data_IF_980909041284
#
_entry.id   IF_980909041284
#
_cell.length_a   1.000
_cell.length_b   1.000
_cell.length_c   1.000
_cell.angle_alpha   90.00
_cell.angle_beta   90.00
_cell.angle_gamma   90.00
#
_symmetry.space_group_name_H-M   'P 1'
#
loop_
_entity.id
_entity.type
_entity.pdbx_description
1 polymer ?
#
# COMPACT_ATOMS: atom_id res chain seq x y z
N UNK A 1 -12.98 -24.68 1.43
CA UNK A 1 -12.44 -23.58 1.30
C UNK A 1 -10.65 -23.97 1.37
N UNK A 2 -9.57 -22.76 0.57
CA UNK A 2 -8.83 -23.43 0.30
C UNK A 2 -8.06 -23.29 2.15
N UNK A 3 -6.91 -24.49 2.24
CA UNK A 3 -6.42 -24.13 3.51
C UNK A 3 -5.74 -22.79 3.79
N UNK A 4 -5.07 -21.78 2.97
CA UNK A 4 -4.14 -20.61 3.10
C UNK A 4 -4.68 -19.85 2.03
N UNK A 5 -4.58 -18.26 2.93
CA UNK A 5 -5.08 -17.00 1.83
C UNK A 5 -4.90 -17.12 0.42
N UNK A 6 -3.26 -17.54 0.04
CA UNK A 6 -2.79 -17.00 -1.30
C UNK A 6 -2.94 -18.13 -2.08
N UNK A 7 -3.54 -19.64 -1.85
CA UNK A 7 -3.78 -21.04 -2.64
C UNK A 7 -5.38 -20.10 -3.24
N UNK A 8 -6.17 -19.55 -2.42
CA UNK A 8 -7.59 -18.91 -2.21
C UNK A 8 -7.12 -17.78 -3.61
N UNK A 9 -6.55 -16.61 -3.34
CA UNK A 9 -5.80 -16.00 -4.44
C UNK A 9 -6.02 -16.40 -5.99
N UNK A 10 -4.69 -17.50 -6.27
CA UNK A 10 -4.05 -18.23 -6.85
C UNK A 10 -4.74 -18.98 -7.82
N UNK A 11 -6.03 -19.75 -7.28
CA UNK A 11 -7.11 -20.36 -7.52
C UNK A 11 -8.14 -19.90 -8.05
N UNK A 12 -8.38 -18.46 -7.90
CA UNK A 12 -9.74 -17.57 -8.36
C UNK A 12 -9.39 -16.23 -9.00
N UNK A 13 -7.85 -15.78 -8.69
CA UNK A 13 -7.73 -14.43 -9.58
C UNK A 13 -6.57 -14.40 -10.17
N UNK A 14 -6.28 -15.94 -10.80
CA UNK A 14 -4.52 -15.95 -11.18
C UNK A 14 -4.57 -15.22 -12.87
N UNK A 15 -5.18 -15.48 -13.57
CA UNK A 15 -5.64 -14.61 -14.66
C UNK A 15 -5.04 -13.20 -14.34
N UNK A 16 -6.15 -12.42 -13.67
CA UNK A 16 -6.52 -11.32 -13.25
C UNK A 16 -4.88 -10.96 -12.50
N UNK A 17 -4.29 -12.00 -11.79
CA UNK A 17 -3.01 -11.36 -11.39
C UNK A 17 -1.91 -11.41 -12.11
N UNK A 18 -1.70 -12.03 -12.98
CA UNK A 18 -1.00 -12.59 -14.68
C UNK A 18 -0.77 -11.21 -15.29
N UNK A 19 -2.33 -10.80 -15.53
CA UNK A 19 -2.50 -9.45 -16.30
C UNK A 19 -2.33 -8.56 -15.87
N UNK A 20 -2.54 -8.16 -14.45
CA UNK A 20 -1.70 -6.87 -13.67
C UNK A 20 -0.01 -7.03 -13.51
N UNK A 21 0.76 -8.28 -13.59
CA UNK A 21 2.53 -8.20 -13.47
C UNK A 21 2.23 -7.83 -15.03
N UNK A 22 1.85 -8.12 -16.33
CA UNK A 22 2.13 -7.97 -17.40
C UNK A 22 2.26 -6.50 -17.23
N UNK A 23 1.30 -5.97 -17.36
CA UNK A 23 0.76 -4.44 -17.21
C UNK A 23 1.79 -3.57 -16.30
N UNK A 24 1.89 -4.02 -15.52
CA UNK A 24 3.26 -3.77 -14.29
C UNK A 24 4.31 -3.56 -15.12
N UNK A 25 4.79 -4.76 -15.88
CA UNK A 25 6.15 -4.88 -16.83
C UNK A 25 6.61 -4.04 -17.40
N UNK A 26 4.87 -3.59 -18.21
CA UNK A 26 4.97 -2.64 -19.37
C UNK A 26 5.63 -1.24 -19.32
N UNK A 27 5.05 -0.93 -17.56
CA UNK A 27 5.19 0.12 -17.18
C UNK A 27 6.73 0.70 -17.11
N UNK A 28 7.53 -0.24 -16.82
CA UNK A 28 8.62 -0.27 -16.44
C UNK A 28 9.68 0.32 -17.54
N UNK A 29 9.86 0.26 -18.50
CA UNK A 29 10.58 0.95 -19.46
C UNK A 29 10.15 2.66 -19.95
N UNK A 30 9.09 3.09 -19.67
CA UNK A 30 8.36 4.37 -19.92
C UNK A 30 8.75 5.46 -18.37
N UNK A 31 8.54 4.09 -17.18
CA UNK A 31 9.38 4.92 -16.01
C UNK A 31 10.97 4.79 -16.50
N UNK A 32 12.06 3.99 -16.51
CA UNK A 32 12.92 4.14 -16.98
C UNK A 32 13.82 5.94 -17.63
N UNK A 33 12.61 5.56 -19.06
CA UNK A 33 13.31 6.73 -19.63
C UNK A 33 12.37 8.31 -19.29
N UNK A 34 11.49 8.23 -18.29
CA UNK A 34 11.21 9.20 -17.46
C UNK A 34 11.94 9.42 -16.26
N UNK A 35 13.17 9.04 -15.83
CA UNK A 35 14.46 9.30 -15.30
C UNK A 35 15.32 9.64 -16.28
N UNK A 36 15.74 8.96 -17.71
CA UNK A 36 16.68 9.81 -18.08
C UNK A 36 16.81 11.07 -18.82
N UNK A 37 15.38 11.20 -18.91
CA UNK A 37 14.86 12.34 -20.04
C UNK A 37 15.46 13.49 -19.05
N UNK A 38 15.10 13.84 -17.59
CA UNK A 38 15.69 15.35 -17.32
C UNK A 38 16.70 15.63 -17.30
N UNK A 39 17.66 14.12 -17.15
CA UNK A 39 19.16 14.25 -17.41
C UNK A 39 19.34 14.92 -18.86
N UNK A 40 19.06 14.68 -20.06
CA UNK A 40 19.05 14.42 -21.44
C UNK A 40 18.84 16.43 -21.72
N UNK A 41 17.66 16.50 -21.01
CA UNK A 41 17.41 17.98 -21.18
C UNK A 41 18.42 18.91 -20.35
N UNK A 42 19.09 18.45 -19.26
CA UNK A 42 19.76 19.63 -18.36
C UNK A 42 21.25 19.77 -19.59
N UNK A 43 22.01 18.49 -19.68
CA UNK A 43 23.48 18.03 -20.34
C UNK A 43 23.08 18.79 -21.92
N UNK A 44 22.33 18.25 -22.81
CA UNK A 44 21.87 18.59 -23.80
C UNK A 44 21.13 19.97 -23.78
N UNK A 45 20.21 20.21 -23.74
CA UNK A 45 19.37 21.18 -24.16
C UNK A 45 19.49 22.50 -23.41
N UNK A 46 20.09 22.39 -22.15
CA UNK A 46 20.35 23.75 -21.10
C UNK A 46 21.82 24.05 -21.75
N UNK A 47 22.55 22.77 -21.39
CA UNK A 47 24.16 22.67 -21.26
C UNK A 47 25.08 23.13 -22.62
N UNK A 48 23.45 23.12 -23.99
CA UNK A 48 24.36 24.19 -25.30
C UNK A 48 25.25 22.47 -25.74
N UNK A 49 25.55 20.89 -25.12
CA UNK A 49 26.72 20.09 -25.88
C UNK A 49 25.36 19.35 -26.44
N UNK A 50 26.32 19.15 -27.66
CA UNK A 50 25.30 17.88 -28.79
C UNK A 50 23.97 18.20 -28.92
N UNK A 51 23.75 19.61 -29.44
CA UNK A 51 22.15 19.73 -30.07
C UNK A 51 22.19 19.53 -31.24
N UNK A 52 21.27 18.33 -31.64
CA UNK A 52 21.05 18.01 -33.32
C UNK A 52 20.60 19.23 -33.89
N UNK A 53 21.79 19.45 -34.67
CA UNK A 53 21.06 20.53 -35.97
C UNK A 53 19.72 20.28 -36.71
N UNK A 54 19.70 18.70 -36.94
CA UNK A 54 18.59 19.00 -37.87
C UNK A 54 17.71 17.92 -37.27
N UNK A 55 16.32 17.47 -37.06
CA UNK A 55 15.26 16.50 -36.52
C UNK A 55 14.39 16.30 -37.50
N UNK A 56 14.30 15.26 -37.85
CA UNK A 56 13.55 15.04 -39.31
C UNK A 56 13.59 15.87 -40.51
N UNK A 57 14.98 16.55 -40.61
CA UNK A 57 15.01 17.27 -41.55
C UNK A 57 14.28 18.64 -41.66
N UNK A 58 14.34 18.76 -39.84
CA UNK A 58 14.20 20.64 -40.09
C UNK A 58 14.99 20.88 -39.01
N UNK A 59 15.28 22.25 -39.24
CA UNK A 59 16.50 22.97 -38.45
C UNK A 59 15.75 23.60 -37.24
N UNK A 60 17.03 22.89 -36.10
CA UNK A 60 15.98 23.06 -34.61
C UNK A 60 17.32 23.96 -33.87
N UNK A 61 16.74 25.15 -33.30
CA UNK A 61 17.41 26.03 -32.61
C UNK A 61 17.14 25.13 -30.97
N UNK A 62 18.49 25.68 -29.90
CA UNK A 62 18.51 25.23 -28.65
C UNK A 62 16.45 25.10 -27.95
N UNK A 63 15.88 26.22 -27.94
CA UNK A 63 14.73 26.35 -27.52
C UNK A 63 13.64 25.81 -28.06
N UNK A 64 14.03 24.89 -29.43
CA UNK A 64 13.27 24.40 -29.99
C UNK A 64 13.38 22.82 -29.01
N UNK A 65 14.74 22.68 -29.17
CA UNK A 65 15.28 21.19 -28.96
C UNK A 65 14.59 20.96 -27.26
N UNK A 66 14.68 21.93 -26.40
CA UNK A 66 14.21 22.08 -25.10
C UNK A 66 12.47 21.96 -25.15
N UNK A 67 12.09 22.33 -26.03
CA UNK A 67 10.62 22.30 -25.88
C UNK A 67 9.89 21.30 -26.05
N UNK A 68 10.88 20.45 -27.43
CA UNK A 68 10.62 19.26 -27.76
C UNK A 68 10.72 17.88 -26.83
N UNK A 69 12.04 18.18 -25.83
CA UNK A 69 11.89 16.83 -24.68
C UNK A 69 11.28 17.08 -23.51
N UNK A 70 11.03 18.53 -23.49
CA UNK A 70 10.11 19.26 -22.42
C UNK A 70 8.36 18.19 -22.59
N UNK A 71 8.35 18.56 -24.21
CA UNK A 71 7.07 17.74 -24.28
C UNK A 71 7.13 16.45 -24.25
N UNK A 72 8.12 15.56 -24.53
CA UNK A 72 8.28 14.21 -24.64
C UNK A 72 8.58 13.77 -23.06
N UNK A 73 9.27 14.37 -22.23
CA UNK A 73 8.91 14.41 -20.77
C UNK A 73 7.44 14.82 -20.07
N UNK A 74 6.77 15.32 -20.78
CA UNK A 74 5.19 15.88 -19.79
C UNK A 74 4.74 14.20 -20.43
N UNK A 75 4.52 14.23 -21.63
CA UNK A 75 3.90 12.44 -22.64
C UNK A 75 4.46 11.41 -22.05
N UNK A 76 5.47 11.40 -21.13
CA UNK A 76 5.81 10.08 -20.58
C UNK A 76 5.50 10.23 -19.31
N UNK A 77 4.92 10.78 -18.22
CA UNK A 77 4.84 10.99 -17.33
C UNK A 77 3.22 10.99 -17.20
N UNK A 78 2.96 11.84 -18.47
CA UNK A 78 1.38 11.10 -18.53
C UNK A 78 0.89 9.76 -18.98
N UNK A 79 1.64 9.12 -19.55
CA UNK A 79 1.72 7.78 -19.71
C UNK A 79 1.57 6.59 -18.42
N UNK A 80 2.96 7.11 -17.88
CA UNK A 80 2.95 6.50 -16.88
C UNK A 80 2.37 6.41 -15.74
N UNK A 81 2.10 7.80 -15.66
CA UNK A 81 0.63 8.17 -14.63
C UNK A 81 -0.35 7.31 -15.44
N UNK A 82 -1.03 7.24 -15.95
CA UNK A 82 -1.97 6.45 -16.61
C UNK A 82 -1.96 4.61 -16.32
N UNK A 83 -0.91 4.42 -16.25
CA UNK A 83 -0.24 3.05 -16.08
C UNK A 83 -0.47 2.60 -14.37
N UNK A 84 -0.21 3.88 -13.97
CA UNK A 84 -0.28 3.65 -12.29
C UNK A 84 -1.94 3.75 -11.82
N UNK A 85 -2.71 4.59 -12.88
CA UNK A 85 -3.76 4.54 -12.55
C UNK A 85 -4.63 3.71 -12.69
N UNK A 86 -4.54 3.23 -14.08
CA UNK A 86 -5.30 1.76 -14.53
C UNK A 86 -4.76 0.00 -13.67
N UNK A 87 -3.58 0.04 -13.33
CA UNK A 87 -3.23 -0.49 -12.56
C UNK A 87 -3.78 -0.91 -10.93
N UNK A 88 -4.11 0.69 -10.35
CA UNK A 88 -4.84 0.99 -9.03
C UNK A 88 -5.68 0.26 -9.77
N UNK A 89 -6.69 1.03 -10.59
CA UNK A 89 -8.19 0.74 -10.40
C UNK A 89 -8.52 -1.01 -10.72
N UNK A 90 -7.72 -1.78 -11.23
CA UNK A 90 -8.06 -2.92 -11.99
C UNK A 90 -7.73 -3.39 -10.72
N UNK A 91 -6.44 -3.37 -9.66
CA UNK A 91 -6.35 -4.00 -8.03
C UNK A 91 -7.64 -3.82 -7.51
N UNK A 92 -8.23 -2.76 -7.34
CA UNK A 92 -9.21 -2.17 -6.16
C UNK A 92 -10.27 -3.30 -7.06
N UNK A 93 -10.95 -3.26 -8.30
CA UNK A 93 -11.79 -4.17 -8.80
C UNK A 93 -11.71 -5.88 -8.64
N UNK A 94 -10.25 -6.01 -8.19
CA UNK A 94 -10.44 -7.43 -8.34
C UNK A 94 -10.07 -7.72 -6.60
N UNK A 95 -10.01 -6.91 -6.22
CA UNK A 95 -9.74 -7.33 -4.37
C UNK A 95 -11.28 -6.86 -4.43
N UNK A 96 -12.25 -6.25 -4.54
CA UNK A 96 -13.53 -6.26 -4.40
C UNK A 96 -14.43 -7.63 -5.21
N UNK A 97 -14.11 -7.92 -6.21
CA UNK A 97 -14.49 -9.51 -6.51
C UNK A 97 -14.64 -10.39 -5.75
N UNK A 98 -13.19 -10.76 -5.60
CA UNK A 98 -12.44 -12.00 -4.53
C UNK A 98 -13.53 -11.45 -2.80
N UNK A 99 -13.41 -10.16 -2.46
CA UNK A 99 -14.24 -9.76 -1.51
C UNK A 99 -15.61 -10.38 -1.28
N UNK A 100 -16.20 -9.85 -2.58
CA UNK A 100 -17.76 -10.53 -2.51
C UNK A 100 -17.73 -11.83 -2.86
N UNK A 101 -17.10 -12.78 -3.63
CA UNK A 101 -16.94 -14.28 -3.17
C UNK A 101 -16.60 -14.79 -2.11
N UNK A 102 -15.36 -14.01 -1.16
CA UNK A 102 -15.70 -14.57 -0.04
C UNK A 102 -16.70 -14.77 0.80
N UNK A 103 -17.08 -13.47 0.86
CA UNK A 103 -18.46 -12.90 1.68
C UNK A 103 -19.39 -14.25 1.16
N UNK A 104 -19.92 -14.35 0.25
CA UNK A 104 -20.57 -15.28 -0.06
C UNK A 104 -20.33 -16.69 0.21
N UNK A 105 -19.05 -17.00 0.02
CA UNK A 105 -18.83 -18.38 0.36
C UNK A 105 -18.17 -18.66 1.49
N UNK A 106 -18.38 -17.19 2.36
CA UNK A 106 -18.74 -18.03 4.40
C UNK A 106 -19.65 -17.72 4.49
N UNK A 107 -20.45 -16.75 3.98
CA UNK A 107 -22.59 -17.23 4.98
C UNK A 107 -22.89 -18.52 4.23
N UNK A 108 -22.42 -19.12 2.84
CA UNK A 108 -22.98 -20.25 2.49
C UNK A 108 -22.81 -21.11 3.66
N UNK A 109 -21.36 -20.84 3.92
CA UNK A 109 -20.75 -21.85 5.25
C UNK A 109 -21.57 -22.02 6.34
N UNK A 110 -21.91 -20.72 7.13
CA UNK A 110 -22.66 -20.60 7.94
C UNK A 110 -24.04 -21.07 8.34
N UNK A 111 -24.50 -20.76 6.73
CA UNK A 111 -26.03 -21.22 6.77
C UNK A 111 -25.65 -23.29 6.89
N UNK A 112 -24.93 -24.13 6.48
CA UNK A 112 -24.63 -25.34 6.70
C UNK A 112 -24.13 -25.56 8.11
N UNK A 113 -24.24 -24.84 9.06
CA UNK A 113 -23.44 -25.16 10.29
C UNK A 113 -24.63 -26.22 10.80
N UNK A 114 -24.30 -26.61 11.64
CA UNK A 114 -25.44 -27.67 12.66
C UNK A 114 -25.87 -26.68 13.54
N UNK A 115 -26.86 -26.65 14.32
CA UNK A 115 -28.08 -26.27 15.10
C UNK A 115 -27.36 -25.94 16.18
N UNK A 116 -26.38 -26.89 16.93
CA UNK A 116 -25.61 -26.83 18.12
C UNK A 116 -24.70 -26.17 17.96
N UNK A 117 -24.06 -25.33 17.03
CA UNK A 117 -23.02 -24.80 16.78
C UNK A 117 -23.74 -22.87 16.74
N UNK A 118 -24.52 -22.77 16.21
CA UNK A 118 -25.29 -21.53 16.42
C UNK A 118 -25.66 -20.96 17.70
N UNK A 119 -26.12 -22.00 18.82
CA UNK A 119 -26.34 -21.32 19.92
C UNK A 119 -25.00 -21.29 20.66
N UNK A 120 -23.50 -21.26 20.19
CA UNK A 120 -22.12 -20.99 20.50
C UNK A 120 -21.80 -19.91 20.13
N UNK A 121 -21.91 -19.38 19.33
CA UNK A 121 -22.01 -18.08 18.40
C UNK A 121 -23.03 -16.78 18.27
N UNK A 122 -22.45 -15.42 18.48
CA UNK A 122 -23.41 -14.88 18.00
C UNK A 122 -23.81 -14.10 17.32
N UNK A 123 -25.64 -13.80 17.24
CA UNK A 123 -25.82 -13.55 15.45
C UNK A 123 -24.98 -12.97 15.22
N UNK A 124 -24.66 -11.53 16.35
CA UNK A 124 -23.72 -10.33 15.88
C UNK A 124 -22.81 -10.25 15.55
N UNK A 125 -21.82 -11.63 16.38
CA UNK A 125 -20.78 -12.17 15.51
C UNK A 125 -20.48 -12.45 14.49
N UNK A 126 -21.34 -13.02 13.84
CA UNK A 126 -21.62 -13.67 12.69
C UNK A 126 -22.16 -12.55 11.29
N UNK A 127 -22.94 -11.59 11.68
CA UNK A 127 -22.99 -10.26 10.70
C UNK A 127 -21.82 -9.95 10.87
N UNK A 128 -21.05 -9.24 11.97
CA UNK A 128 -19.59 -8.27 12.22
C UNK A 128 -18.36 -9.49 11.16
N UNK A 129 -18.54 -10.77 11.78
CA UNK A 129 -17.75 -11.52 10.91
C UNK A 129 -17.18 -11.16 9.14
N UNK A 130 -19.08 -11.47 8.78
CA UNK A 130 -19.17 -11.48 7.24
C UNK A 130 -19.14 -9.87 6.71
N UNK A 131 -19.60 -9.00 7.14
CA UNK A 131 -19.04 -7.77 6.86
C UNK A 131 -18.20 -7.05 7.35
N UNK A 132 -17.43 -6.77 8.37
CA UNK A 132 -16.46 -5.94 9.09
C UNK A 132 -15.07 -6.58 8.97
N UNK A 133 -15.44 -7.90 9.11
CA UNK A 133 -13.91 -8.57 9.49
C UNK A 133 -13.21 -8.92 8.00
N UNK A 134 -14.37 -8.92 7.15
CA UNK A 134 -13.44 -9.56 6.12
C UNK A 134 -13.23 -8.19 4.89
N UNK A 135 -13.82 -6.94 5.29
CA UNK A 135 -13.62 -5.82 4.22
C UNK A 135 -11.72 -5.66 4.15
N UNK A 136 -11.33 -5.73 5.10
CA UNK A 136 -9.45 -5.43 4.77
C UNK A 136 -8.97 -6.57 4.04
N UNK A 137 -9.46 -8.02 3.67
CA UNK A 137 -8.96 -8.90 3.26
C UNK A 137 -9.18 -8.80 1.26
N UNK A 138 -10.31 -7.91 1.25
CA UNK A 138 -10.41 -7.59 0.16
C UNK A 138 -9.09 -6.68 -0.73
N UNK A 139 -9.06 -5.63 -0.03
CA UNK A 139 -7.61 -4.69 -0.41
C UNK A 139 -6.13 -5.46 -0.46
N UNK A 140 -6.23 -6.60 0.78
CA UNK A 140 -5.04 -7.24 0.91
C UNK A 140 -4.84 -8.57 -0.36
N UNK A 141 -6.12 -9.08 -1.09
CA UNK A 141 -6.10 -9.75 -1.95
C UNK A 141 -5.67 -9.20 -3.44
N UNK A 142 -5.81 -7.70 -3.74
CA UNK A 142 -5.88 -6.84 -4.36
C UNK A 142 -4.20 -6.56 -4.69
N UNK A 143 -3.46 -6.31 -3.30
CA UNK A 143 -2.31 -5.95 -2.73
C UNK A 143 -1.03 -7.01 -3.08
N UNK A 144 -1.85 -8.40 -2.55
CA UNK A 144 -0.87 -9.30 -1.82
C UNK A 144 0.55 -9.43 -3.01
N UNK A 145 0.03 -9.28 -4.68
CA UNK A 145 1.17 -9.62 -5.59
C UNK A 145 1.58 -8.52 -6.47
N UNK A 146 0.31 -7.83 -7.13
CA UNK A 146 0.59 -6.80 -7.78
C UNK A 146 0.93 -5.22 -7.25
N UNK A 147 1.41 -5.02 -5.49
CA UNK A 147 1.85 -4.32 -5.00
C UNK A 147 3.55 -4.37 -4.89
N UNK A 148 3.85 -5.62 -4.44
CA UNK A 148 5.38 -6.29 -4.18
C UNK A 148 5.84 -6.17 -5.78
N UNK A 149 4.71 -6.28 -7.01
CA UNK A 149 5.70 -6.39 -7.97
C UNK A 149 5.88 -5.16 -8.33
N UNK A 150 4.78 -4.26 -8.29
CA UNK A 150 5.07 -3.08 -8.58
C UNK A 150 6.74 -2.30 -8.03
N UNK A 151 6.46 -2.37 -6.43
CA UNK A 151 7.13 -1.49 -5.96
C UNK A 151 8.73 -2.24 -5.78
N UNK A 152 9.06 -3.82 -6.13
CA UNK A 152 9.74 -4.21 -6.47
C UNK A 152 10.74 -3.96 -7.66
N UNK A 153 9.60 -3.66 -8.92
CA UNK A 153 10.04 -3.68 -10.46
C UNK A 153 10.58 -1.90 -10.13
N UNK A 154 10.09 -1.02 -9.90
CA UNK A 154 10.29 0.38 -9.51
C UNK A 154 11.57 0.40 -9.00
N UNK A 155 11.60 -0.29 -7.65
CA UNK A 155 12.78 -0.11 -7.07
C UNK A 155 13.92 -0.66 -8.07
N UNK A 156 13.71 -2.04 -8.82
CA UNK A 156 15.05 -2.30 -9.53
C UNK A 156 15.52 -1.30 -10.84
N UNK A 157 14.13 -1.04 -11.84
CA UNK A 157 14.44 0.11 -13.02
C UNK A 157 15.16 1.27 -11.90
N UNK A 158 15.01 1.90 -11.03
CA UNK A 158 15.60 3.03 -10.73
C UNK A 158 17.33 2.52 -9.98
N UNK A 159 17.33 1.62 -9.93
CA UNK A 159 18.68 0.59 -9.27
C UNK A 159 19.79 0.55 -10.34
N UNK A 160 18.87 0.10 -11.29
CA UNK A 160 19.85 -0.15 -12.82
C UNK A 160 19.83 1.17 -13.35
N UNK A 161 18.92 2.29 -13.17
CA UNK A 161 19.20 3.35 -13.93
C UNK A 161 20.23 3.95 -13.10
N UNK A 162 20.36 4.08 -11.78
CA UNK A 162 22.00 4.19 -11.38
C UNK A 162 22.93 3.87 -11.49
N UNK A 163 22.77 2.47 -11.39
CA UNK A 163 24.39 1.88 -11.77
C UNK A 163 24.52 2.31 -13.37
N UNK A 164 23.66 2.24 -13.81
CA UNK A 164 24.09 3.32 -15.88
C UNK A 164 24.94 3.98 -15.61
N UNK A 165 24.28 5.06 -14.88
CA UNK A 165 24.79 6.40 -14.60
C UNK A 165 26.17 6.57 -13.68
N UNK A 166 26.14 5.92 -12.90
CA UNK A 166 27.53 5.86 -11.87
C UNK A 166 27.38 4.49 -10.56
N UNK A 167 28.16 3.70 -10.99
CA UNK A 167 28.41 2.73 -10.28
C UNK A 167 28.52 2.69 -8.90
N UNK A 168 29.62 4.23 -8.43
CA UNK A 168 29.72 4.11 -6.87
C UNK A 168 28.43 4.94 -6.48
N UNK A 169 27.51 5.75 -7.36
CA UNK A 169 26.03 5.67 -6.69
C UNK A 169 25.06 4.85 -6.54
N UNK A 170 25.20 3.58 -7.45
CA UNK A 170 24.15 2.51 -7.34
C UNK A 170 24.95 1.64 -6.04
N UNK A 171 26.32 1.65 -5.85
CA UNK A 171 26.84 0.89 -4.04
C UNK A 171 26.02 1.54 -3.30
N UNK A 172 26.35 2.99 -3.26
CA UNK A 172 26.16 4.30 -1.78
C UNK A 172 24.79 3.75 -1.44
N UNK A 173 23.22 3.47 -2.60
CA UNK A 173 22.17 2.99 -2.72
C UNK A 173 21.96 2.24 -2.23
N UNK A 174 22.35 0.91 -2.56
CA UNK A 174 22.13 -0.15 -2.15
C UNK A 174 22.92 -0.75 -0.19
N UNK A 175 23.40 0.29 0.25
CA UNK A 175 24.28 0.37 1.18
C UNK A 175 23.55 0.63 2.53
N UNK A 176 22.50 1.45 2.56
CA UNK A 176 21.24 1.99 3.29
C UNK A 176 20.37 0.57 3.43
N UNK A 177 19.75 -0.04 2.23
CA UNK A 177 18.90 -0.94 2.36
C UNK A 177 18.97 -1.88 3.42
N UNK A 178 20.10 -2.66 4.03
CA UNK A 178 20.00 -3.63 4.80
C UNK A 178 19.74 -2.64 6.16
N UNK A 179 19.97 -1.57 6.10
CA UNK A 179 19.82 -0.96 7.70
C UNK A 179 18.24 -1.23 7.65
N UNK A 180 17.66 -0.63 6.64
CA UNK A 180 16.04 -0.71 6.38
C UNK A 180 15.40 -2.05 6.42
N UNK A 181 15.80 -3.10 5.97
CA UNK A 181 15.47 -4.13 5.79
C UNK A 181 15.25 -5.05 7.17
N UNK A 182 16.05 -4.77 8.15
CA UNK A 182 16.71 -5.21 9.29
C UNK A 182 15.49 -4.40 10.38
N UNK A 183 15.26 -2.64 10.53
CA UNK A 183 14.81 -2.24 11.09
C UNK A 183 13.26 -2.05 11.28
N UNK A 184 12.90 -1.77 10.05
CA UNK A 184 11.49 -1.59 9.24
C UNK A 184 10.69 -2.74 9.73
N UNK A 185 11.25 -4.03 9.49
CA UNK A 185 9.86 -5.17 9.86
C UNK A 185 10.17 -5.21 11.26
N UNK A 186 11.24 -5.37 12.26
CA UNK A 186 11.03 -5.27 13.15
C UNK A 186 10.29 -4.20 13.99
N UNK A 187 10.20 -3.16 13.75
CA UNK A 187 9.05 -2.10 13.92
C UNK A 187 7.86 -2.22 13.69
N UNK A 188 7.29 -2.61 12.07
CA UNK A 188 6.48 -3.21 12.04
C UNK A 188 5.32 -4.47 13.09
N UNK A 189 6.32 -5.90 12.75
CA UNK A 189 6.07 -6.25 13.83
C UNK A 189 5.63 -6.15 15.61
N UNK A 190 6.23 -5.23 16.08
CA UNK A 190 5.51 -4.24 16.93
C UNK A 190 4.30 -3.60 17.04
N UNK A 191 3.80 -2.96 15.33
CA UNK A 191 2.42 -2.36 15.37
C UNK A 191 2.07 -3.77 15.19
N UNK A 192 2.15 -4.71 14.47
CA UNK A 192 0.85 -5.42 14.13
C UNK A 192 0.25 -6.43 15.65
N UNK A 193 1.28 -6.18 16.20
CA UNK A 193 0.97 -6.89 17.57
C UNK A 193 0.11 -6.16 18.46
N UNK A 194 0.61 -4.98 18.42
CA UNK A 194 -0.35 -3.81 19.08
C UNK A 194 -1.57 -3.83 18.38
N UNK A 195 -2.06 -3.89 17.25
CA UNK A 195 -3.33 -3.90 15.98
C UNK A 195 -4.03 -4.77 16.51
N UNK A 196 -2.99 -6.43 16.51
CA UNK A 196 -4.02 -7.63 17.25
C UNK A 196 -4.56 -6.72 18.54
N UNK A 197 -4.21 -6.70 20.02
CA UNK A 197 -4.24 -6.42 21.14
C UNK A 197 -5.48 -5.27 20.75
N UNK A 198 -5.42 -4.24 19.93
CA UNK A 198 -6.58 -3.54 19.75
C UNK A 198 -7.70 -3.87 18.73
N UNK A 199 -7.77 -4.68 18.31
CA UNK A 199 -8.54 -6.03 18.05
C UNK A 199 -9.76 -6.33 18.96
N UNK A 200 -9.03 -7.39 19.82
CA UNK A 200 -9.16 -7.83 20.81
C UNK A 200 -10.17 -7.05 21.88
N UNK A 201 -9.63 -5.85 21.61
CA UNK A 201 -10.18 -4.54 23.22
C UNK A 201 -11.70 -4.09 22.58
N UNK A 202 -11.27 -3.98 20.95
CA UNK A 202 -12.82 -3.40 20.41
C UNK A 202 -13.75 -4.82 20.62
N UNK A 203 -13.55 -5.91 20.02
CA UNK A 203 -14.53 -6.72 20.21
C UNK A 203 -15.34 -7.10 21.35
N UNK A 204 -14.19 -6.66 22.88
CA UNK A 204 -14.41 -6.69 24.03
C UNK A 204 -15.90 -6.18 24.20
N UNK A 205 -15.42 -4.49 24.00
CA UNK A 205 -16.14 -3.33 23.79
C UNK A 205 -17.63 -3.66 23.37
N UNK A 206 -17.39 -4.28 22.12
CA UNK A 206 -18.66 -4.66 21.27
C UNK A 206 -19.57 -5.45 21.82
N UNK A 207 -18.93 -6.32 22.34
CA UNK A 207 -20.04 -7.38 23.48
C UNK A 207 -20.49 -6.69 24.62
N UNK A 208 -19.83 -5.65 25.51
CA UNK A 208 -20.37 -5.23 26.73
C UNK A 208 -21.65 -3.92 26.01
N UNK A 209 -21.33 -3.41 24.94
CA UNK A 209 -22.23 -2.43 24.59
C UNK A 209 -23.23 -3.54 24.22
N UNK A 210 -23.48 -4.94 23.55
CA UNK A 210 -24.42 -5.91 23.13
C UNK A 210 -24.98 -6.21 24.31
N UNK A 211 -24.25 -6.49 25.37
CA UNK A 211 -24.93 -6.87 26.68
C UNK A 211 -25.59 -5.70 27.55
N UNK A 212 -25.55 -4.44 27.45
CA UNK A 212 -25.98 -3.03 27.86
C UNK A 212 -27.16 -3.37 26.95
N UNK A 213 -27.41 -3.23 25.72
CA UNK A 213 -28.32 -2.72 25.06
C UNK A 213 -29.91 -3.91 24.80
N UNK A 214 -28.86 -5.36 25.27
CA UNK A 214 -29.92 -6.41 25.03
C UNK A 214 -30.41 -6.48 26.76
N UNK A 215 -30.43 -5.60 27.76
CA UNK A 215 -30.61 -5.55 29.16
C UNK A 215 -31.01 -4.20 29.54
N UNK A 216 -31.26 -3.20 28.76
CA UNK A 216 -32.18 -2.06 28.87
C UNK A 216 -33.04 -1.77 29.50
N UNK A 217 -34.28 -2.34 30.09
CA UNK A 217 -34.80 -2.04 30.87
C UNK A 217 -34.72 -2.51 32.11
N UNK A 218 -33.16 -3.67 32.14
CA UNK A 218 -32.68 -3.74 33.56
C UNK A 218 -31.41 -2.84 34.13
N UNK A 219 -31.36 -2.07 32.96
CA UNK A 219 -30.02 -0.84 33.11
C UNK A 219 -31.34 0.32 33.77
N UNK A 220 -32.61 0.48 32.45
CA UNK A 220 -33.35 1.70 33.62
C UNK A 220 -34.22 1.21 34.78
N UNK A 221 -34.41 0.02 34.89
CA UNK A 221 -34.78 0.09 36.67
C UNK A 221 -33.92 0.01 37.35
N UNK A 222 -32.88 -0.28 37.66
CA UNK A 222 -31.91 -0.02 38.38
C UNK A 222 -31.38 1.17 38.48
N UNK A 223 -31.52 2.41 37.59
CA UNK A 223 -30.80 3.44 37.05
C UNK A 223 -29.03 3.38 36.92
N UNK A 224 -28.99 1.98 36.28
CA UNK A 224 -27.18 1.36 35.68
C UNK A 224 -26.46 2.01 34.78
N UNK A 225 -27.10 3.01 34.03
CA UNK A 225 -26.50 3.69 32.96
C UNK A 225 -25.02 4.60 33.31
N UNK A 226 -25.29 5.29 34.86
CA UNK A 226 -23.84 6.39 35.22
C UNK A 226 -22.93 4.90 35.27
N UNK A 227 -23.24 4.00 35.90
CA UNK A 227 -22.18 2.72 36.05
C UNK A 227 -21.89 2.18 34.95
N UNK A 228 -22.56 1.73 33.59
CA UNK A 228 -21.86 1.41 32.52
C UNK A 228 -21.07 2.35 31.69
N UNK A 229 -21.50 3.59 31.69
CA UNK A 229 -21.01 4.69 31.09
C UNK A 229 -19.52 4.82 31.47
N UNK A 230 -19.85 4.37 33.36
CA UNK A 230 -17.87 4.74 33.49
C UNK A 230 -17.12 3.54 33.10
N UNK A 231 -17.56 2.05 32.95
CA UNK A 231 -16.45 1.26 32.58
C UNK A 231 -16.84 1.34 31.32
N UNK A 232 -17.42 1.94 30.16
CA UNK A 232 -17.11 2.15 28.70
C UNK A 232 -16.04 2.97 28.69
N UNK A 233 -16.19 3.88 29.40
CA UNK A 233 -14.88 5.41 29.01
C UNK A 233 -13.86 4.65 29.40
N UNK A 234 -13.47 3.85 30.78
CA UNK A 234 -12.50 3.07 30.91
C UNK A 234 -11.86 2.56 29.97
N UNK A 235 -12.53 1.63 29.20
CA UNK A 235 -12.05 0.61 28.08
C UNK A 235 -11.90 1.48 26.73
N UNK A 236 -12.49 2.61 26.78
CA UNK A 236 -12.35 3.48 25.48
C UNK A 236 -11.13 3.89 25.69
N UNK A 237 -10.88 4.23 27.24
CA UNK A 237 -9.27 4.68 27.60
C UNK A 237 -8.17 4.05 26.96
N UNK A 238 -8.33 2.08 27.29
CA UNK A 238 -7.49 1.39 27.38
C UNK A 238 -6.96 0.75 25.49
N UNK A 239 -8.00 1.44 24.66
CA UNK A 239 -8.08 1.30 23.23
C UNK A 239 -7.31 2.77 23.08
N UNK A 240 -7.79 3.96 23.12
CA UNK A 240 -7.32 5.43 22.80
C UNK A 240 -5.61 5.11 23.21
N UNK A 241 -5.10 4.50 24.27
CA UNK A 241 -3.86 4.19 24.66
C UNK A 241 -2.97 2.94 23.79
N UNK A 242 -3.92 2.63 23.56
CA UNK A 242 -2.91 1.27 22.44
C UNK A 242 -3.11 1.92 20.99
N UNK A 243 -3.93 2.99 20.67
CA UNK A 243 -4.23 3.63 19.40
C UNK A 243 -2.81 4.54 19.20
N UNK A 244 -3.02 5.13 19.94
CA UNK A 244 -1.54 6.18 20.39
C UNK A 244 -0.25 5.61 20.48
N UNK A 245 -0.18 4.59 21.12
CA UNK A 245 1.65 3.83 20.93
C UNK A 245 1.22 3.52 19.29
N UNK A 246 0.43 2.88 18.67
CA UNK A 246 0.23 2.35 17.05
C UNK A 246 0.95 3.19 16.10
N UNK A 247 0.33 4.95 16.42
CA UNK A 247 0.51 6.11 15.68
C UNK A 247 2.00 6.33 16.05
N UNK A 248 2.27 6.42 17.24
CA UNK A 248 3.79 6.86 17.36
C UNK A 248 4.99 5.85 16.87
N UNK A 249 4.61 5.03 16.98
CA UNK A 249 5.40 3.17 15.85
C UNK A 249 5.31 3.83 14.54
N UNK A 250 4.24 4.17 14.28
CA UNK A 250 3.64 4.06 12.48
C UNK A 250 4.30 5.43 12.06
N UNK A 251 3.81 6.67 13.14
CA UNK A 251 4.84 7.72 12.42
C UNK A 251 6.17 7.51 12.42
N UNK A 252 6.97 7.02 13.34
CA UNK A 252 8.52 6.90 13.59
C UNK A 252 8.87 5.89 12.44
N UNK A 253 8.21 4.80 12.32
CA UNK A 253 8.53 4.15 10.66
C UNK A 253 8.42 5.16 9.38
N UNK A 254 7.52 6.19 9.60
CA UNK A 254 7.49 7.35 7.85
C UNK A 254 8.11 7.60 8.40
N UNK A 255 8.61 8.90 9.61
CA UNK A 255 9.69 9.47 9.40
C UNK A 255 11.25 8.84 9.31
N UNK A 256 11.39 7.87 9.63
CA UNK A 256 12.64 6.83 8.99
C UNK A 256 12.83 6.98 7.51
N UNK A 257 11.51 6.45 7.08
CA UNK A 257 11.54 6.02 5.39
C UNK A 257 11.81 7.40 4.29
N UNK A 258 11.32 8.46 5.16
CA UNK A 258 11.26 9.96 4.01
C UNK A 258 12.34 10.28 4.81
N UNK A 259 13.23 9.96 6.07
CA UNK A 259 14.44 10.57 6.52
C UNK A 259 16.38 10.05 5.46
N UNK A 260 15.37 8.84 5.15
CA UNK A 260 16.33 8.13 4.22
C UNK A 260 16.18 8.63 2.72
N UNK A 261 14.63 8.58 2.31
CA UNK A 261 14.55 9.75 0.73
C UNK A 261 14.95 10.27 0.78
N UNK A 262 15.03 10.87 1.54
CA UNK A 262 15.57 12.71 1.48
C UNK A 262 17.30 12.45 1.16
N UNK A 263 18.00 12.02 1.96
CA UNK A 263 19.20 11.39 2.20
C UNK A 263 19.80 10.85 0.67
N UNK A 264 18.81 10.06 -0.13
CA UNK A 264 19.09 9.93 -1.72
C UNK A 264 18.81 11.34 -1.99
N UNK A 265 18.13 11.93 -2.05
CA UNK A 265 17.62 12.96 -3.41
C UNK A 265 18.96 14.20 -2.30
N UNK A 266 19.67 13.77 -1.69
CA UNK A 266 20.75 14.80 -1.40
C UNK A 266 22.25 14.09 -1.96
N UNK A 267 22.04 12.94 -2.16
CA UNK A 267 23.75 12.62 -2.38
C UNK A 267 23.57 12.51 -4.09
N UNK A 268 22.59 11.99 -4.64
CA UNK A 268 21.74 12.48 -6.03
C UNK A 268 22.06 13.27 -6.78
N UNK A 269 21.69 14.50 -6.03
CA UNK A 269 21.92 15.79 -6.91
C UNK A 269 22.84 16.38 -6.84
N UNK A 270 23.70 16.46 -6.21
CA UNK A 270 25.37 17.22 -6.47
C UNK A 270 25.89 16.31 -7.81
N UNK A 271 25.76 14.60 -8.11
CA UNK A 271 25.96 14.39 -8.88
C UNK A 271 25.65 14.51 -10.51
N UNK A 272 24.08 14.81 -10.28
CA UNK A 272 23.84 15.28 -11.51
C UNK A 272 23.74 16.87 -12.30
N UNK A 273 24.63 17.25 -11.28
CA UNK A 273 25.00 18.44 -11.31
C UNK A 273 26.59 18.75 -11.93
N UNK A 274 27.34 17.47 -11.56
CA UNK A 274 28.68 18.01 -11.88
C UNK A 274 29.36 16.95 -13.30
N UNK A 275 28.19 16.76 -13.80
CA UNK A 275 28.97 16.58 -15.40
C UNK A 275 29.01 17.12 -16.15
#
# INVERSE_FOLDING_TARGET
>A
MEKTLFKFIWRYSKRDQIILLILTAISFPFLYLSLDLPKTIINKAIGGKDVPEEIFGITIDQIDYLLILSGAFLALVFVNGGFKFYVNVFRGQLGERMLRRLRYSLLARVLRFPLPQFKKVSQGEVIQMVNSEVEPLGGFVGDSIALPAFQGGTLLTILIFMFIQDWMLGLAAIALYPIQGYIIPKLQWHVNQLGKKRVRNVRVLAEKIGEAVSGIEEVHANDGARRILARFTERLGVIYDIRYEIFRRKFFIKFLNNFIAVSYTHLTLPTICSV
#
